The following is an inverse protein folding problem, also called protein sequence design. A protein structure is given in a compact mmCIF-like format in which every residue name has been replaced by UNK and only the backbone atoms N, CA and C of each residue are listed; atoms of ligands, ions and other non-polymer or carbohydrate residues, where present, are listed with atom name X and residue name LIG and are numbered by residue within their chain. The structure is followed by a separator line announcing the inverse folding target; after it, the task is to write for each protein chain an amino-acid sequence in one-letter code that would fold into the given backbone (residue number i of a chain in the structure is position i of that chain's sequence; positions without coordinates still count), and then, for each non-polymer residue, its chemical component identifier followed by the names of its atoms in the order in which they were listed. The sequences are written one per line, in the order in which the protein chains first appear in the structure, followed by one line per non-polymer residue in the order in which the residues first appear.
data_IF_658442687904
#
_entry.id   IF_658442687904
#
_cell.length_a   1.000
_cell.length_b   1.000
_cell.length_c   1.000
_cell.angle_alpha   90.00
_cell.angle_beta   90.00
_cell.angle_gamma   90.00
#
_symmetry.space_group_name_H-M   'P 1'
#
loop_
_entity.id
_entity.type
_entity.pdbx_description
1 polymer ?
#
# COMPACT_ATOMS: atom_id res chain seq x y z
N UNK A 1 -44.45 -36.16 -19.57
CA UNK A 1 -43.93 -34.81 -20.15
C UNK A 1 -42.62 -35.84 -21.25
N UNK A 2 -42.34 -35.49 -22.62
CA UNK A 2 -41.37 -35.86 -23.52
C UNK A 2 -40.26 -35.48 -23.32
N UNK A 3 -39.45 -36.41 -23.98
CA UNK A 3 -38.06 -36.47 -23.94
C UNK A 3 -37.28 -34.85 -24.78
N UNK A 4 -37.98 -35.02 -25.47
CA UNK A 4 -37.70 -33.88 -26.64
C UNK A 4 -37.88 -32.06 -25.96
N UNK A 5 -39.13 -32.06 -24.84
CA UNK A 5 -38.97 -30.92 -24.09
C UNK A 5 -37.89 -30.88 -23.13
N UNK A 6 -37.50 -32.09 -22.53
CA UNK A 6 -36.12 -31.90 -21.47
C UNK A 6 -35.22 -31.50 -22.66
N UNK A 7 -34.67 -32.17 -23.78
CA UNK A 7 -33.26 -31.92 -24.84
C UNK A 7 -33.23 -30.45 -25.11
N UNK A 8 -34.42 -29.51 -25.39
CA UNK A 8 -34.34 -28.40 -26.16
C UNK A 8 -34.04 -27.48 -24.43
N UNK A 9 -34.67 -27.56 -22.99
CA UNK A 9 -34.29 -26.85 -22.01
C UNK A 9 -32.92 -27.01 -21.60
N UNK A 10 -32.41 -28.34 -21.72
CA UNK A 10 -30.91 -28.19 -21.48
C UNK A 10 -29.83 -27.92 -22.56
N UNK A 11 -30.10 -27.67 -23.54
CA UNK A 11 -29.56 -27.50 -24.99
C UNK A 11 -29.28 -25.64 -24.63
N UNK A 12 -30.58 -24.81 -24.42
CA UNK A 12 -30.76 -23.38 -23.98
C UNK A 12 -30.16 -23.44 -22.82
N UNK A 13 -30.28 -23.68 -21.70
CA UNK A 13 -29.52 -23.49 -20.25
C UNK A 13 -27.89 -23.66 -20.85
N UNK A 14 -27.58 -24.48 -21.72
CA UNK A 14 -26.23 -24.97 -21.93
C UNK A 14 -25.62 -23.77 -22.86
N UNK A 15 -26.39 -23.24 -23.37
CA UNK A 15 -25.85 -21.87 -24.25
C UNK A 15 -25.69 -20.57 -23.61
N UNK A 16 -26.60 -20.26 -22.83
CA UNK A 16 -26.71 -19.41 -21.70
C UNK A 16 -25.43 -19.23 -20.79
N UNK A 17 -24.89 -20.72 -20.03
CA UNK A 17 -23.90 -21.23 -19.74
C UNK A 17 -22.92 -20.68 -20.33
N UNK A 18 -22.68 -21.34 -21.53
CA UNK A 18 -21.56 -20.65 -22.22
C UNK A 18 -21.02 -19.34 -22.38
N UNK A 19 -22.06 -18.68 -22.53
CA UNK A 19 -22.10 -16.89 -22.64
C UNK A 19 -21.51 -15.99 -21.17
N UNK A 20 -22.26 -17.04 -20.08
CA UNK A 20 -22.90 -15.93 -18.83
C UNK A 20 -21.27 -16.05 -17.87
N UNK A 21 -20.16 -17.49 -18.49
CA UNK A 21 -19.09 -16.99 -17.71
C UNK A 21 -18.04 -16.41 -17.93
N UNK A 22 -17.76 -15.59 -19.46
CA UNK A 22 -16.39 -15.12 -19.77
C UNK A 22 -16.53 -13.37 -19.48
N UNK A 23 -17.38 -13.11 -18.60
CA UNK A 23 -17.33 -11.38 -18.50
C UNK A 23 -17.23 -11.29 -17.31
N UNK A 24 -17.23 -11.95 -16.21
CA UNK A 24 -16.94 -12.05 -14.65
C UNK A 24 -15.67 -11.86 -14.37
N UNK A 25 -14.98 -12.69 -14.82
CA UNK A 25 -13.40 -12.90 -14.34
C UNK A 25 -12.41 -11.31 -14.76
N UNK A 26 -12.69 -10.75 -16.34
CA UNK A 26 -11.88 -9.89 -16.56
C UNK A 26 -12.64 -8.25 -15.96
N UNK A 27 -13.73 -8.68 -15.66
CA UNK A 27 -14.50 -7.05 -14.76
C UNK A 27 -13.25 -7.42 -13.55
N UNK A 28 -13.28 -8.05 -12.47
CA UNK A 28 -12.54 -8.02 -11.86
C UNK A 28 -10.64 -7.76 -11.85
N UNK A 29 -10.22 -8.23 -12.72
CA UNK A 29 -8.89 -7.64 -13.50
C UNK A 29 -9.37 -6.42 -13.62
N UNK A 30 -10.09 -5.70 -14.13
CA UNK A 30 -10.07 -4.65 -14.85
C UNK A 30 -10.47 -3.46 -13.10
N UNK A 31 -11.14 -3.99 -12.66
CA UNK A 31 -11.85 -3.36 -11.11
C UNK A 31 -10.35 -3.23 -10.15
N UNK A 32 -9.75 -4.03 -9.93
CA UNK A 32 -8.62 -3.90 -9.34
C UNK A 32 -7.22 -2.57 -9.69
N UNK A 33 -7.10 -2.82 -10.66
CA UNK A 33 -6.28 -1.54 -11.20
C UNK A 33 -7.29 -0.24 -11.14
N UNK A 34 -8.10 -0.28 -11.24
CA UNK A 34 -9.36 1.16 -11.07
C UNK A 34 -9.65 1.58 -9.93
N UNK A 35 -9.61 0.55 -8.96
CA UNK A 35 -9.31 1.09 -7.26
C UNK A 35 -7.77 1.25 -7.19
N UNK A 36 -6.81 0.89 -7.60
CA UNK A 36 -5.39 1.37 -7.29
C UNK A 36 -5.06 2.54 -7.48
N UNK A 37 -5.43 2.73 -8.96
CA UNK A 37 -5.45 4.57 -9.77
C UNK A 37 -6.20 5.52 -9.21
N UNK A 38 -7.52 4.86 -8.64
CA UNK A 38 -8.10 6.23 -7.77
C UNK A 38 -7.70 6.39 -6.32
N UNK A 39 -6.78 5.37 -5.69
CA UNK A 39 -7.00 5.02 -4.14
C UNK A 39 -4.87 6.05 -4.76
N UNK A 40 -4.00 5.94 -5.90
CA UNK A 40 -2.81 6.74 -5.99
C UNK A 40 -3.84 8.47 -6.14
N UNK A 41 -4.54 8.45 -6.96
CA UNK A 41 -4.60 9.93 -7.57
C UNK A 41 -5.07 10.77 -6.00
N UNK A 42 -5.71 9.86 -5.13
CA UNK A 42 -5.99 10.24 -3.96
C UNK A 42 -4.92 10.89 -3.24
N UNK A 43 -4.03 9.90 -3.16
CA UNK A 43 -2.90 9.70 -1.98
C UNK A 43 -1.71 11.27 -2.42
N UNK A 44 -1.63 11.44 -3.82
CA UNK A 44 -1.04 12.07 -4.36
C UNK A 44 -1.42 13.80 -4.24
N UNK A 45 -2.56 13.88 -4.42
CA UNK A 45 -3.25 14.81 -3.97
C UNK A 45 -3.14 15.62 -2.50
N UNK A 46 -3.20 14.77 -1.52
CA UNK A 46 -3.12 14.97 -0.16
C UNK A 46 -1.72 14.99 0.58
N UNK A 47 -0.60 14.66 -0.51
CA UNK A 47 0.69 14.87 -0.74
C UNK A 47 0.94 16.13 -0.93
N UNK A 48 0.78 16.71 -2.31
CA UNK A 48 0.61 17.72 -2.97
C UNK A 48 0.13 19.28 -1.78
N UNK A 49 -1.31 18.70 -1.36
CA UNK A 49 -1.90 19.92 -0.93
C UNK A 49 -0.83 19.89 0.78
N UNK A 50 -0.69 18.52 1.39
CA UNK A 50 0.56 18.56 3.01
C UNK A 50 1.54 19.90 2.49
N UNK A 51 2.16 19.32 0.91
CA UNK A 51 3.25 20.28 0.22
C UNK A 51 3.25 21.91 0.33
N UNK A 52 1.80 22.30 -0.19
CA UNK A 52 1.65 23.54 -0.32
C UNK A 52 1.55 24.44 1.12
N UNK A 53 1.14 23.41 2.19
CA UNK A 53 0.44 23.89 3.76
C UNK A 53 1.79 24.21 4.42
N UNK A 54 2.92 23.32 4.18
CA UNK A 54 3.64 23.13 4.88
C UNK A 54 5.63 24.17 4.08
N UNK A 55 5.17 24.71 3.56
CA UNK A 55 6.30 25.85 2.70
C UNK A 55 7.31 24.76 1.74
N UNK A 56 6.13 24.05 0.89
CA UNK A 56 6.88 23.12 -0.19
C UNK A 56 7.85 21.80 0.15
N UNK A 57 7.49 21.78 1.65
CA UNK A 57 8.01 20.28 2.38
C UNK A 57 7.05 18.93 2.46
N UNK A 58 7.86 18.30 1.84
CA UNK A 58 7.01 16.90 1.35
C UNK A 58 6.65 16.62 2.84
N UNK A 59 5.83 15.24 2.76
CA UNK A 59 5.58 14.50 4.19
C UNK A 59 7.11 13.44 3.96
N UNK A 60 7.37 13.13 5.38
CA UNK A 60 8.44 12.81 5.83
C UNK A 60 9.31 13.52 5.38
N UNK A 61 9.69 14.62 4.61
CA UNK A 61 11.12 15.09 4.41
C UNK A 61 11.68 15.87 5.39
N UNK A 62 10.93 16.73 6.28
CA UNK A 62 11.50 16.42 7.47
C UNK A 62 10.61 15.68 9.01
N UNK A 63 11.39 15.55 10.07
CA UNK A 63 10.85 14.79 11.07
C UNK A 63 9.59 15.76 11.64
N UNK A 64 8.68 14.17 12.31
CA UNK A 64 6.84 15.16 12.27
C UNK A 64 7.48 15.95 14.11
N UNK A 65 8.59 16.06 14.73
CA UNK A 65 8.84 16.06 16.29
C UNK A 65 8.57 15.17 16.71
N UNK A 66 7.62 14.04 16.56
CA UNK A 66 8.25 12.61 17.42
C UNK A 66 8.53 11.70 16.69
N UNK A 67 8.77 11.78 15.48
CA UNK A 67 9.48 10.84 14.41
C UNK A 67 10.74 11.32 13.53
N UNK A 68 11.23 10.74 13.55
CA UNK A 68 12.57 11.46 12.75
C UNK A 68 12.38 11.42 11.04
N UNK A 69 13.34 12.18 10.25
CA UNK A 69 12.92 12.07 9.00
C UNK A 69 13.21 10.93 8.20
N UNK A 70 12.53 10.81 7.08
CA UNK A 70 12.64 9.60 6.15
C UNK A 70 12.43 8.68 6.70
N UNK A 71 11.31 8.76 7.70
CA UNK A 71 10.47 7.66 7.81
C UNK A 71 9.73 7.44 7.62
N UNK A 72 8.44 6.28 7.80
CA UNK A 72 6.92 5.89 7.59
C UNK A 72 6.34 7.04 8.70
N UNK A 73 6.83 6.22 9.87
CA UNK A 73 6.09 7.19 11.02
C UNK A 73 6.16 8.29 11.14
N UNK A 74 7.12 8.97 10.60
CA UNK A 74 6.78 10.68 10.07
C UNK A 74 6.05 10.94 8.82
N UNK A 75 6.01 9.97 8.17
CA UNK A 75 5.03 10.22 6.78
C UNK A 75 3.71 9.89 7.05
N UNK A 76 3.53 8.77 7.96
CA UNK A 76 1.93 8.68 8.57
C UNK A 76 1.31 9.54 9.77
N UNK A 77 2.56 9.95 10.17
CA UNK A 77 1.54 10.92 11.65
C UNK A 77 1.50 12.60 10.63
N UNK A 78 2.28 12.82 9.59
CA UNK A 78 2.19 14.28 9.32
C UNK A 78 0.72 14.03 8.41
N UNK A 79 0.33 12.83 7.80
CA UNK A 79 -1.24 13.17 6.53
C UNK A 79 -2.12 12.46 7.70
N UNK A 80 -1.42 11.90 9.17
CA UNK A 80 -3.19 11.05 9.14
C UNK A 80 -3.13 12.38 10.91
N UNK A 81 -2.23 12.73 11.25
CA UNK A 81 -2.76 13.90 12.23
C UNK A 81 -2.53 15.17 12.42
N UNK A 82 -3.03 16.08 13.26
CA UNK A 82 -3.07 17.80 12.68
C UNK A 82 -1.74 18.38 12.90
N UNK A 83 -1.10 18.87 12.23
CA UNK A 83 0.13 19.81 11.78
C UNK A 83 0.69 21.18 12.16
N UNK A 84 1.74 21.52 12.56
CA UNK A 84 1.66 22.98 12.43
C UNK A 84 2.39 23.35 10.81
N UNK A 85 2.64 24.21 10.40
CA UNK A 85 3.26 24.89 9.72
C UNK A 85 4.76 23.97 8.88
N UNK A 86 5.19 23.99 10.54
CA UNK A 86 7.01 23.41 10.00
C UNK A 86 6.69 21.47 9.79
N UNK A 87 5.77 21.12 10.07
CA UNK A 87 5.60 19.37 9.90
C UNK A 87 5.60 18.96 11.02
N UNK A 88 5.11 19.33 12.13
CA UNK A 88 5.25 18.72 13.77
C UNK A 88 3.98 17.97 13.75
N UNK A 89 3.55 17.27 14.08
CA UNK A 89 2.51 16.48 14.35
C UNK A 89 1.76 16.42 15.76
N UNK A 90 0.52 16.12 16.03
CA UNK A 90 -0.28 16.13 16.92
C UNK A 90 -1.26 15.50 16.81
N UNK A 91 -1.69 14.07 17.74
CA UNK A 91 -2.44 12.90 17.60
C UNK A 91 -3.96 14.27 18.24
N UNK A 92 -4.09 15.13 18.49
CA UNK A 92 -5.24 15.79 18.62
C UNK A 92 -5.22 17.23 17.86
N UNK A 93 -6.19 17.97 17.59
CA UNK A 93 -5.95 19.20 16.93
C UNK A 93 -5.48 20.36 18.70
N UNK A 94 -4.62 21.30 18.26
CA UNK A 94 -4.55 21.79 19.44
C UNK A 94 -4.12 23.41 18.75
N UNK A 95 -3.40 24.36 19.77
CA UNK A 95 -2.88 25.37 19.34
C UNK A 95 -1.77 25.54 18.64
N UNK A 96 -1.50 26.15 17.61
CA UNK A 96 -0.54 26.07 16.83
C UNK A 96 -0.01 24.58 15.38
N UNK A 97 -1.40 23.76 15.81
CA UNK A 97 -1.52 22.03 15.16
C UNK A 97 -3.18 22.35 14.57
N UNK A 98 -3.20 23.11 13.66
CA UNK A 98 -4.34 23.53 12.64
C UNK A 98 -4.12 22.91 11.37
N UNK A 99 -3.25 22.77 11.09
CA UNK A 99 -3.16 22.01 9.50
C UNK A 99 -3.81 20.64 9.09
N UNK A 100 -4.05 19.78 8.21
CA UNK A 100 -4.89 18.29 8.39
C UNK A 100 -5.61 18.19 9.25
N UNK A 101 -6.23 16.87 9.84
CA UNK A 101 -5.29 15.69 8.61
C UNK A 101 -5.62 15.62 7.40
N UNK A 102 -4.62 15.04 6.36
CA UNK A 102 -4.72 15.15 4.78
C UNK A 102 -5.43 13.35 4.43
N UNK A 103 -5.20 12.65 5.21
CA UNK A 103 -5.94 10.88 4.97
C UNK A 103 -7.07 10.51 6.43
N UNK A 104 -8.12 11.54 6.07
CA UNK A 104 -8.90 11.23 7.25
C UNK A 104 -10.05 9.98 7.25
N UNK A 105 -9.27 9.09 6.11
CA UNK A 105 -10.00 8.20 6.06
C UNK A 105 -8.93 6.76 6.31
N UNK A 106 -7.90 7.31 6.67
CA UNK A 106 -6.38 6.41 6.83
C UNK A 106 -5.76 5.94 5.50
N UNK A 107 -4.93 5.67 5.65
CA UNK A 107 -4.00 4.89 4.27
C UNK A 107 -4.36 3.72 3.96
N UNK A 108 -4.81 4.05 2.58
CA UNK A 108 -5.76 3.13 1.62
C UNK A 108 -4.98 1.87 1.63
N UNK A 109 -5.24 0.32 1.87
CA UNK A 109 -4.79 -0.93 1.47
C UNK A 109 -4.80 -0.92 -0.08
N UNK A 110 -3.34 -1.35 -0.50
CA UNK A 110 -3.26 -1.72 -1.85
C UNK A 110 -3.90 -2.91 -2.25
N UNK A 111 -5.14 -2.15 -3.64
CA UNK A 111 -5.87 -3.66 -4.00
C UNK A 111 -5.74 -4.96 -4.76
N UNK A 112 -4.55 -4.52 -5.44
CA UNK A 112 -4.19 -5.43 -6.24
C UNK A 112 -2.87 -5.74 -6.34
N UNK A 113 -2.35 -6.95 -7.15
CA UNK A 113 -0.98 -6.89 -6.92
C UNK A 113 -0.28 -8.15 -5.96
N UNK A 114 0.77 -8.55 -5.72
CA UNK A 114 1.64 -9.25 -4.65
C UNK A 114 1.37 -8.57 -3.46
N UNK A 115 1.20 -7.68 -2.95
CA UNK A 115 1.05 -7.15 -1.82
C UNK A 115 -0.51 -6.42 -1.28
N UNK A 116 -1.15 -6.95 -2.39
CA UNK A 116 -2.52 -6.66 -1.81
C UNK A 116 -2.93 -6.57 -0.32
N UNK A 117 -4.10 -6.01 -0.08
CA UNK A 117 -4.16 -5.98 1.48
C UNK A 117 -3.45 -4.80 2.40
N UNK A 118 -2.12 -4.48 2.19
CA UNK A 118 -0.99 -3.86 2.84
C UNK A 118 -1.42 -2.62 2.08
N UNK A 119 -1.10 -1.55 3.58
CA UNK A 119 -1.35 -0.29 3.66
C UNK A 119 0.03 0.45 4.24
N UNK A 120 1.06 -0.39 4.28
CA UNK A 120 2.30 0.53 4.81
C UNK A 120 3.04 0.89 3.83
N UNK A 121 4.05 2.05 3.83
CA UNK A 121 4.72 2.62 3.21
C UNK A 121 6.03 2.40 3.42
N UNK A 122 6.85 2.26 2.34
CA UNK A 122 7.79 2.32 2.26
C UNK A 122 9.08 3.44 1.69
N UNK A 123 9.51 4.32 2.72
CA UNK A 123 9.98 6.02 2.56
C UNK A 123 11.26 5.09 2.32
N UNK A 124 11.85 5.91 1.04
CA UNK A 124 13.06 5.72 0.46
C UNK A 124 13.74 6.99 1.25
N UNK A 125 14.97 6.80 1.25
CA UNK A 125 16.04 7.80 2.19
C UNK A 125 17.15 8.20 1.19
N UNK A 126 17.26 7.53 0.15
CA UNK A 126 18.38 8.30 -0.63
C UNK A 126 17.09 9.08 -1.74
N UNK A 127 18.03 9.41 -3.26
CA UNK A 127 17.33 10.66 -4.02
C UNK A 127 16.57 9.26 -4.94
N UNK A 128 16.68 8.16 -4.86
CA UNK A 128 16.01 7.57 -6.16
C UNK A 128 14.41 7.01 -6.41
N UNK A 129 14.14 7.29 -7.39
CA UNK A 129 12.69 7.42 -7.82
C UNK A 129 12.04 6.04 -7.24
N UNK A 130 11.05 6.45 -6.79
CA UNK A 130 9.96 5.16 -6.38
C UNK A 130 9.58 3.71 -7.42
N UNK A 131 10.03 3.06 -7.09
CA UNK A 131 10.12 1.67 -7.53
C UNK A 131 9.35 0.53 -6.89
N UNK A 132 9.05 -0.44 -7.81
CA UNK A 132 8.55 -1.54 -6.79
C UNK A 132 9.75 -2.45 -6.22
N UNK A 133 9.00 -2.80 -5.22
CA UNK A 133 10.40 -3.39 -4.34
C UNK A 133 9.86 -4.87 -3.67
N UNK A 134 10.15 -6.24 -4.19
CA UNK A 134 10.30 -7.31 -4.48
C UNK A 134 10.47 -8.33 -2.57
N UNK A 135 11.19 -7.42 -2.08
CA UNK A 135 11.14 -7.66 -0.62
C UNK A 135 10.67 -7.08 0.71
N UNK A 136 9.61 -5.86 0.08
CA UNK A 136 9.35 -4.58 1.05
C UNK A 136 7.59 -5.16 0.95
N UNK A 137 7.27 -5.37 2.22
CA UNK A 137 5.84 -6.09 2.81
C UNK A 137 5.17 -5.03 3.10
N UNK A 138 5.24 -4.00 2.04
CA UNK A 138 4.41 -2.79 2.09
C UNK A 138 3.36 -2.33 0.92
N UNK A 139 2.14 -1.78 0.69
CA UNK A 139 1.16 -1.43 -0.35
C UNK A 139 2.06 -0.02 -1.23
N UNK A 140 2.90 0.38 -0.57
CA UNK A 140 3.21 1.70 -1.53
C UNK A 140 4.64 2.16 -1.32
N UNK A 141 5.44 2.51 -2.28
CA UNK A 141 6.77 3.30 -2.12
C UNK A 141 6.81 4.27 -2.68
N UNK A 142 7.44 5.28 -1.61
CA UNK A 142 7.55 6.79 -1.36
C UNK A 142 8.97 7.86 -1.50
N UNK A 143 9.03 8.86 -2.00
CA UNK A 143 9.79 9.18 -1.95
C UNK A 143 10.10 10.81 -1.74
N UNK A 144 10.54 11.39 -0.59
CA UNK A 144 10.23 12.40 0.24
C UNK A 144 10.74 13.66 -0.06
N UNK A 145 11.99 13.55 -1.17
CA UNK A 145 12.50 14.42 -1.72
C UNK A 145 11.71 15.02 -3.08
N UNK A 146 11.08 14.15 -3.92
CA UNK A 146 9.94 14.71 -4.63
C UNK A 146 8.43 14.35 -4.45
N UNK A 147 8.20 13.94 -3.12
CA UNK A 147 6.34 13.63 -3.10
C UNK A 147 5.83 12.70 -3.42
N UNK A 148 6.34 12.12 -4.53
CA UNK A 148 5.90 11.10 -5.63
C UNK A 148 5.81 9.55 -4.64
N UNK A 149 4.85 9.05 -4.71
CA UNK A 149 3.88 8.10 -4.37
C UNK A 149 3.94 6.86 -5.72
N UNK A 150 4.33 5.45 -5.18
CA UNK A 150 3.47 4.55 -6.07
C UNK A 150 3.34 3.65 -5.44
N UNK A 151 2.14 2.39 -6.28
CA UNK A 151 2.17 1.32 -5.57
C UNK A 151 2.82 0.61 -6.08
N UNK A 152 2.76 -0.28 -4.95
CA UNK A 152 4.12 -1.60 -4.77
C UNK A 152 3.66 -2.57 -5.52
N UNK A 153 3.96 -2.34 -7.24
CA UNK A 153 3.31 -3.25 -8.11
C UNK A 153 4.30 -3.46 -9.05
N UNK A 154 5.00 -4.28 -9.12
CA UNK A 154 5.60 -4.24 -10.74
C UNK A 154 5.31 -3.72 -12.27
N UNK A 155 5.81 -2.94 -12.75
CA UNK A 155 5.59 -2.64 -14.31
C UNK A 155 5.92 -3.77 -14.98
N UNK A 156 4.80 -4.10 -15.65
CA UNK A 156 5.19 -4.86 -17.61
C UNK A 156 5.23 -3.85 -18.12
N UNK A 157 5.69 -3.97 -19.31
CA UNK A 157 5.50 -3.41 -20.33
C UNK A 157 4.19 -4.32 -21.03
N UNK A 158 3.48 -3.22 -21.17
CA UNK A 158 2.06 -3.36 -22.10
C UNK A 158 2.46 -3.75 -23.29
N UNK A 159 2.09 -4.51 -24.48
CA UNK A 159 2.25 -4.58 -25.93
C UNK A 159 2.25 -3.25 -26.70
N UNK A 160 2.51 -2.33 -25.99
CA UNK A 160 2.26 -0.86 -26.76
C UNK A 160 3.50 -0.35 -26.46
N UNK A 161 4.38 -0.68 -25.77
CA UNK A 161 5.75 -0.43 -25.39
C UNK A 161 5.01 0.93 -24.29
N UNK A 162 4.15 1.46 -23.63
CA UNK A 162 3.57 1.85 -22.56
C UNK A 162 3.93 0.52 -21.26
N UNK A 163 4.50 1.39 -19.88
CA UNK A 163 4.48 1.01 -18.63
C UNK A 163 3.45 0.92 -18.23
N UNK A 164 2.81 -0.90 -17.96
CA UNK A 164 1.88 -0.92 -17.41
C UNK A 164 1.40 -1.58 -16.03
N UNK A 165 0.78 -1.39 -14.58
CA UNK A 165 0.81 -1.74 -13.96
C UNK A 165 0.95 -3.22 -13.64
N UNK A 166 1.46 -4.22 -13.14
CA UNK A 166 0.93 -5.59 -13.64
C UNK A 166 0.86 -6.40 -11.91
N UNK A 167 -0.72 -6.43 -12.03
CA UNK A 167 -1.64 -6.96 -10.74
C UNK A 167 -1.34 -8.62 -11.05
N UNK A 168 -0.79 -9.43 -11.66
CA UNK A 168 -1.27 -10.81 -12.50
C UNK A 168 -0.16 -11.43 -11.78
N UNK A 169 0.96 -11.28 -10.96
CA UNK A 169 2.03 -12.01 -10.61
C UNK A 169 1.59 -12.80 -8.99
N UNK A 170 0.92 -13.76 -8.76
CA UNK A 170 1.00 -14.55 -7.52
C UNK A 170 2.70 -14.80 -8.00
N UNK A 171 3.68 -14.98 -7.09
CA UNK A 171 5.06 -15.78 -7.05
C UNK A 171 4.59 -16.71 -6.45
N UNK A 172 5.08 -17.66 -6.66
CA UNK A 172 4.34 -19.31 -6.57
C UNK A 172 4.53 -19.52 -4.98
N UNK A 173 3.30 -19.75 -4.54
CA UNK A 173 3.45 -20.89 -3.41
C UNK A 173 4.42 -22.09 -3.38
N UNK A 174 5.32 -22.31 -2.99
CA UNK A 174 6.44 -23.03 -3.68
C UNK A 174 7.73 -22.98 -3.19
N UNK A 175 7.97 -22.34 -2.15
CA UNK A 175 9.54 -22.49 -1.01
C UNK A 175 9.44 -21.92 0.25
N UNK A 176 9.04 -22.40 1.21
CA UNK A 176 9.40 -22.12 2.33
C UNK A 176 11.14 -22.53 2.82
N UNK A 177 12.12 -21.79 2.41
CA UNK A 177 13.79 -22.25 3.57
C UNK A 177 13.44 -21.69 4.93
N UNK A 178 13.47 -21.88 5.94
CA UNK A 178 13.85 -21.96 7.09
C UNK A 178 12.59 -21.76 8.27
N UNK A 179 12.02 -23.17 8.42
CA UNK A 179 11.50 -22.97 9.78
C UNK A 179 12.60 -23.14 10.69
N UNK A 180 13.17 -21.68 11.41
CA UNK A 180 14.01 -21.20 12.33
C UNK A 180 13.14 -21.42 13.46
N UNK A 181 12.85 -22.72 14.68
CA UNK A 181 12.50 -22.31 15.77
C UNK A 181 12.88 -21.17 16.57
N UNK A 182 11.30 -20.71 17.35
CA UNK A 182 11.41 -19.99 18.37
C UNK A 182 12.63 -20.23 19.24
N UNK A 183 13.67 -19.76 19.46
CA UNK A 183 15.21 -19.46 20.42
C UNK A 183 14.00 -18.89 21.24
N UNK A 184 13.77 -19.60 22.53
CA UNK A 184 13.54 -18.94 24.02
C UNK A 184 14.49 -17.97 24.58
N UNK A 185 14.26 -16.60 25.12
CA UNK A 185 14.50 -15.45 25.44
C UNK A 185 15.79 -15.99 26.82
N UNK A 186 17.01 -16.36 26.94
CA UNK A 186 17.78 -16.47 28.13
C UNK A 186 17.84 -15.48 28.45
N UNK A 187 17.01 -15.46 29.90
CA UNK A 187 17.13 -14.07 30.81
C UNK A 187 18.33 -14.37 31.44
N UNK A 188 19.62 -13.97 31.27
CA UNK A 188 21.25 -13.97 32.00
C UNK A 188 20.35 -13.62 33.25
N UNK A 189 21.03 -14.46 34.22
CA UNK A 189 20.64 -13.86 35.83
C UNK A 189 22.17 -13.14 36.24
N UNK A 190 22.07 -11.78 36.27
CA UNK A 190 22.67 -11.08 36.95
C UNK A 190 23.33 -10.87 38.23
N UNK A 191 24.20 -11.59 38.41
CA UNK A 191 25.37 -11.77 39.52
C UNK A 191 24.70 -10.46 40.70
N UNK A 192 24.30 -11.16 41.85
CA UNK A 192 24.45 -10.49 43.05
C UNK A 192 25.62 -10.45 43.55
N UNK A 193 26.57 -9.57 43.66
CA UNK A 193 27.97 -9.23 44.34
C UNK A 193 27.49 -8.94 45.62
N UNK A 194 27.50 -9.66 46.48
CA UNK A 194 27.61 -9.03 48.15
C UNK A 194 29.23 -9.00 48.04
N UNK A 195 29.33 -7.84 48.70
CA UNK A 195 30.82 -7.47 49.07
C UNK A 195 30.47 -7.20 50.74
N UNK A 196 31.10 -8.50 51.44
CA UNK A 196 30.97 -8.21 52.93
C UNK A 196 32.45 -9.28 52.83
#
# INVERSE_FOLDING_TARGET
MTLLELVVVIATIGVLAAIAVPRASRAFQGAGHAAVMRDWSTLQRQIDLYALEHMGAYPAQRGSGQAEELTEVAFLQQLLQATTPAGESSDKPKDGYFLGPYLVAGMPALKAGRHAGRAGVFVIQDTSAPRYMSEEPVGWVYQPRTGEIVPNIPLTEGASGALTIDISAPEALGARPGAGGVRPLDVGAGDLGKVE
#
